data_IF_501855217602
#
_entry.id   IF_501855217602
#
_cell.length_a   1.000
_cell.length_b   1.000
_cell.length_c   1.000
_cell.angle_alpha   90.00
_cell.angle_beta   90.00
_cell.angle_gamma   90.00
#
_symmetry.space_group_name_H-M   'P 1'
#
loop_
_entity.id
_entity.type
_entity.pdbx_description
1 polymer ?
#
# COMPACT_ATOMS: atom_id res chain seq x y z
N UNK A 1 -21.21 15.85 7.97
CA UNK A 1 -20.67 14.85 9.10
C UNK A 1 -20.90 13.91 9.38
N UNK A 2 -20.00 12.44 9.33
CA UNK A 2 -20.35 11.28 10.28
C UNK A 2 -20.00 11.98 12.19
N UNK A 3 -21.09 11.72 12.53
CA UNK A 3 -21.21 11.54 13.49
C UNK A 3 -20.76 10.43 14.00
N UNK A 4 -19.23 9.73 14.50
CA UNK A 4 -18.76 8.84 14.88
C UNK A 4 -18.26 8.85 16.34
N UNK A 5 -18.17 7.70 16.72
CA UNK A 5 -17.68 7.87 18.42
C UNK A 5 -15.61 8.07 18.11
N UNK A 6 -15.40 8.71 18.70
CA UNK A 6 -13.61 8.83 19.03
C UNK A 6 -13.08 7.41 19.51
N UNK A 7 -12.56 6.86 18.91
CA UNK A 7 -11.65 5.72 19.31
C UNK A 7 -11.00 5.75 20.31
N UNK A 8 -10.31 4.63 20.89
CA UNK A 8 -9.38 4.64 21.77
C UNK A 8 -7.99 5.53 21.81
N UNK A 9 -7.54 6.69 22.25
CA UNK A 9 -6.30 7.10 21.58
C UNK A 9 -5.23 5.57 22.35
N UNK A 10 -4.02 5.85 21.75
CA UNK A 10 -2.72 4.87 21.63
C UNK A 10 -1.51 5.27 23.05
N UNK A 11 -1.51 4.56 23.53
CA UNK A 11 -0.36 4.98 23.87
C UNK A 11 1.14 4.79 24.32
N UNK A 12 1.72 5.88 25.07
CA UNK A 12 2.95 5.95 24.48
C UNK A 12 3.86 5.09 23.22
N UNK A 13 4.79 5.09 22.28
CA UNK A 13 5.37 4.65 21.80
C UNK A 13 6.22 3.87 22.79
N UNK A 14 6.57 2.32 22.06
CA UNK A 14 8.09 1.91 22.37
C UNK A 14 8.87 2.81 22.91
N UNK A 15 9.86 2.64 23.24
CA UNK A 15 10.89 2.94 23.16
C UNK A 15 12.13 2.35 22.64
N UNK A 16 12.75 3.37 21.56
CA UNK A 16 13.89 2.99 21.01
C UNK A 16 13.65 3.20 19.27
N UNK A 17 14.37 2.53 18.40
CA UNK A 17 13.85 3.11 17.26
C UNK A 17 13.06 2.10 16.92
N UNK A 18 11.92 3.25 15.94
CA UNK A 18 10.82 2.19 14.61
C UNK A 18 11.19 1.17 14.21
N UNK A 19 12.49 1.37 13.37
CA UNK A 19 12.84 0.03 12.45
C UNK A 19 13.28 -0.76 13.42
N UNK A 20 13.59 -0.89 14.50
CA UNK A 20 14.06 -1.75 14.99
C UNK A 20 12.95 -2.86 15.74
N UNK A 21 12.19 -2.36 16.34
CA UNK A 21 11.01 -3.10 16.91
C UNK A 21 9.69 -3.39 16.03
N UNK A 22 9.73 -2.43 14.72
CA UNK A 22 8.89 -2.89 13.26
C UNK A 22 9.82 -3.63 12.50
N UNK A 23 11.10 -4.43 12.72
CA UNK A 23 11.29 -5.34 11.79
C UNK A 23 10.75 -6.73 12.74
N UNK A 24 11.34 -6.71 14.25
CA UNK A 24 10.68 -7.77 15.23
C UNK A 24 9.01 -7.71 15.00
N UNK A 25 8.21 -6.36 14.82
CA UNK A 25 6.62 -6.48 14.61
C UNK A 25 6.07 -7.37 13.52
N UNK A 26 6.85 -6.79 12.57
CA UNK A 26 7.01 -7.45 11.01
C UNK A 26 7.12 -9.05 10.71
N UNK A 27 8.25 -9.73 11.02
CA UNK A 27 8.73 -10.70 11.42
C UNK A 27 7.33 -11.73 11.98
N UNK A 28 6.86 -11.27 13.34
CA UNK A 28 5.73 -11.74 14.27
C UNK A 28 4.68 -12.07 13.82
N UNK A 29 4.12 -10.73 12.96
CA UNK A 29 3.00 -10.50 11.99
C UNK A 29 2.85 -11.42 11.39
N UNK A 30 3.59 -11.89 10.54
CA UNK A 30 3.97 -12.78 8.88
C UNK A 30 4.41 -13.83 9.75
N UNK A 31 4.54 -14.16 10.47
CA UNK A 31 5.42 -15.73 11.56
C UNK A 31 6.84 -16.05 10.41
N UNK A 32 7.35 -14.90 10.15
CA UNK A 32 8.86 -15.14 9.57
C UNK A 32 9.21 -13.60 8.81
N UNK A 33 10.46 -13.69 8.87
CA UNK A 33 11.45 -12.55 8.43
C UNK A 33 10.96 -12.30 6.67
N UNK A 34 10.35 -11.04 6.55
CA UNK A 34 9.70 -10.81 5.32
C UNK A 34 11.32 -10.63 4.68
N UNK A 35 11.45 -11.48 3.54
CA UNK A 35 12.53 -11.01 2.33
C UNK A 35 11.84 -11.49 1.06
N UNK A 36 12.68 -10.60 -0.05
CA UNK A 36 12.45 -10.62 -1.31
C UNK A 36 13.19 -9.34 -1.99
N UNK A 37 12.94 -10.15 -3.78
CA UNK A 37 13.63 -9.25 -4.59
C UNK A 37 13.09 -7.97 -4.84
N UNK A 38 12.01 -7.49 -4.04
CA UNK A 38 11.40 -6.00 -4.38
C UNK A 38 12.31 -4.98 -3.07
N UNK A 39 12.08 -5.82 -1.99
CA UNK A 39 13.70 -4.89 -0.88
C UNK A 39 14.77 -5.23 -1.71
N UNK A 40 15.35 -6.18 -1.74
CA UNK A 40 16.80 -5.98 -2.44
C UNK A 40 16.73 -4.98 -4.28
N UNK A 41 16.05 -4.53 -4.58
CA UNK A 41 15.56 -3.83 -5.71
C UNK A 41 15.73 -2.26 -5.34
N UNK A 42 14.35 -2.26 -3.99
CA UNK A 42 13.94 -0.77 -3.13
C UNK A 42 14.02 -0.61 -1.88
N UNK A 43 15.60 -0.77 -1.09
CA UNK A 43 15.66 -1.06 0.28
C UNK A 43 14.70 0.12 0.80
N UNK A 44 14.72 1.48 0.17
CA UNK A 44 14.06 2.62 1.38
C UNK A 44 12.50 1.97 1.22
N UNK A 45 11.92 1.36 0.73
CA UNK A 45 10.86 0.50 0.74
C UNK A 45 10.27 -0.26 1.95
N UNK A 46 11.73 -1.29 1.89
CA UNK A 46 11.50 -2.17 3.43
C UNK A 46 11.84 -1.50 4.97
N UNK A 47 12.66 -0.33 4.44
CA UNK A 47 13.02 0.33 5.70
C UNK A 47 11.80 1.44 6.19
N UNK A 48 11.07 1.91 5.40
CA UNK A 48 9.38 2.55 5.27
C UNK A 48 8.67 1.84 5.99
N UNK A 49 8.43 0.86 5.41
CA UNK A 49 7.74 -0.54 5.82
C UNK A 49 8.05 -0.89 7.65
N UNK A 50 9.21 -1.41 7.52
CA UNK A 50 9.67 -1.72 8.77
C UNK A 50 9.36 -0.61 10.04
N UNK A 51 9.85 0.77 9.41
CA UNK A 51 10.23 1.76 10.74
C UNK A 51 8.70 2.53 11.22
N UNK A 52 7.65 2.88 9.77
CA UNK A 52 6.41 3.62 9.70
C UNK A 52 5.07 2.44 10.25
N UNK A 53 5.31 1.50 9.12
CA UNK A 53 4.06 0.88 9.20
C UNK A 53 4.35 -0.35 10.36
N UNK A 54 5.25 -1.34 10.37
CA UNK A 54 5.58 -2.20 11.44
C UNK A 54 6.01 -1.55 12.94
N UNK A 55 6.89 -0.04 12.61
CA UNK A 55 7.39 0.38 13.46
C UNK A 55 6.01 1.17 14.65
N UNK A 56 5.82 2.86 13.54
CA UNK A 56 4.71 3.76 14.07
C UNK A 56 3.42 2.82 14.27
N UNK A 57 3.11 2.55 13.28
CA UNK A 57 1.12 2.17 13.27
C UNK A 57 1.40 0.97 14.29
N UNK A 58 1.88 -0.24 13.75
CA UNK A 58 1.60 -1.95 14.55
C UNK A 58 2.17 -1.67 15.79
N UNK A 59 2.74 -0.78 16.25
CA UNK A 59 3.30 -0.60 17.91
C UNK A 59 2.47 -0.01 18.20
N UNK A 60 1.17 0.58 17.47
CA UNK A 60 -0.02 1.61 18.39
C UNK A 60 -0.73 0.28 18.83
N UNK A 61 -1.08 0.62 20.30
CA UNK A 61 -1.84 -0.55 21.39
C UNK A 61 -3.31 -0.05 21.32
N UNK A 62 -3.78 0.95 20.46
CA UNK A 62 -5.19 1.66 20.42
C UNK A 62 -5.70 0.61 19.43
N UNK A 63 -5.19 -1.00 18.63
CA UNK A 63 -6.08 -1.62 18.46
C UNK A 63 -5.42 -3.14 17.52
N UNK A 64 -5.83 -4.08 18.17
CA UNK A 64 -4.95 -5.51 17.64
C UNK A 64 -4.71 -5.41 16.60
N UNK A 65 -3.42 -6.55 15.93
CA UNK A 65 -3.10 -6.79 14.78
C UNK A 65 -3.92 -7.88 14.27
N UNK A 66 -4.98 -8.81 14.98
CA UNK A 66 -5.83 -9.27 14.27
C UNK A 66 -7.07 -8.50 13.78
N UNK A 67 -7.45 -7.48 14.26
CA UNK A 67 -8.48 -6.55 13.71
C UNK A 67 -7.79 -5.68 12.93
N UNK A 68 -6.77 -5.13 12.65
CA UNK A 68 -5.76 -4.28 11.69
C UNK A 68 -6.03 -5.45 10.31
N UNK A 69 -5.36 -6.60 10.54
CA UNK A 69 -5.66 -7.59 9.52
C UNK A 69 -6.69 -7.64 8.71
N UNK A 70 -8.14 -7.61 9.51
CA UNK A 70 -9.08 -7.88 8.99
C UNK A 70 -9.96 -6.65 8.34
N UNK A 71 -9.19 -5.45 8.64
CA UNK A 71 -9.20 -4.17 8.02
C UNK A 71 -8.63 -3.98 6.60
N UNK A 72 -7.29 -4.21 6.91
CA UNK A 72 -6.84 -4.38 5.68
C UNK A 72 -6.99 -5.80 4.73
N UNK A 73 -7.57 -6.54 4.63
CA UNK A 73 -8.07 -7.70 3.91
C UNK A 73 -9.71 -7.32 3.53
N UNK A 74 -10.21 -6.43 4.57
CA UNK A 74 -11.46 -5.70 3.69
C UNK A 74 -10.83 -4.37 2.73
N UNK A 75 -9.84 -3.84 2.59
CA UNK A 75 -9.91 -2.99 2.02
C UNK A 75 -9.45 -3.31 0.71
N UNK A 76 -8.49 -4.46 0.64
CA UNK A 76 -8.00 -5.07 -0.65
C UNK A 76 -8.69 -5.81 -1.67
N UNK A 77 -10.05 -6.50 -0.36
CA UNK A 77 -10.94 -7.09 -1.45
C UNK A 77 -11.58 -6.21 -1.75
N UNK A 78 -12.16 -4.92 -1.49
CA UNK A 78 -12.76 -3.62 -2.13
C UNK A 78 -12.13 -3.27 -3.59
N UNK A 79 -10.90 -3.78 -3.72
CA UNK A 79 -10.34 -3.17 -4.70
C UNK A 79 -9.85 -4.16 -5.91
N UNK A 80 -9.66 -4.21 -7.56
CA UNK A 80 -9.16 -4.81 -7.96
C UNK A 80 -7.64 -4.66 -8.14
N UNK A 81 -7.03 -5.18 -8.81
CA UNK A 81 -5.59 -4.90 -9.22
C UNK A 81 -4.44 -5.42 -7.37
N UNK A 82 -4.95 -6.44 -6.87
CA UNK A 82 -4.69 -6.49 -5.55
C UNK A 82 -4.71 -7.48 -5.07
N UNK A 83 -4.97 -8.23 -6.00
CA UNK A 83 -5.34 -10.20 -5.73
C UNK A 83 -3.97 -10.76 -4.65
N UNK A 84 -2.81 -10.76 -5.42
CA UNK A 84 -1.67 -10.54 -4.62
C UNK A 84 -1.36 -10.70 -3.08
N UNK A 85 -1.53 -9.53 -2.95
CA UNK A 85 -1.70 -8.64 -1.84
C UNK A 85 -2.62 -9.43 -0.81
N UNK A 86 -3.89 -9.31 -1.25
CA UNK A 86 -5.08 -9.55 -0.24
C UNK A 86 -5.15 -11.40 -0.28
N UNK A 87 -4.38 -11.93 -0.89
CA UNK A 87 -4.20 -13.80 -0.73
C UNK A 87 -2.75 -13.64 0.20
N UNK A 88 -1.74 -12.62 0.36
CA UNK A 88 -0.66 -12.73 2.15
C UNK A 88 -1.21 -12.15 3.04
N UNK A 89 -2.38 -11.60 3.45
CA UNK A 89 -2.96 -10.82 4.39
C UNK A 89 -4.14 -11.79 4.57
N UNK A 90 -4.73 -12.16 4.06
CA UNK A 90 -5.51 -13.43 4.22
C UNK A 90 -4.34 -14.45 4.91
N UNK A 91 -3.41 -14.65 4.86
CA UNK A 91 -2.36 -15.64 5.23
C UNK A 91 -1.78 -15.05 6.75
N UNK A 92 -1.67 -13.93 6.44
CA UNK A 92 -0.99 -13.09 7.46
C UNK A 92 -2.11 -13.08 8.70
N UNK A 93 -3.63 -12.74 8.44
CA UNK A 93 -4.34 -12.54 9.12
C UNK A 93 -5.07 -13.61 10.09
N UNK A 94 -5.05 -14.96 9.22
CA UNK A 94 -5.09 -16.26 9.91
C UNK A 94 -3.78 -16.75 11.17
N UNK A 95 -2.94 -16.58 10.60
CA UNK A 95 -1.55 -16.63 11.55
C UNK A 95 -1.57 -15.87 12.62
N UNK A 96 -2.47 -14.52 12.76
CA UNK A 96 -2.90 -13.85 13.84
C UNK A 96 -4.36 -14.19 14.36
N UNK A 97 -4.66 -15.10 13.96
CA UNK A 97 -6.04 -15.96 14.28
C UNK A 97 -7.27 -15.36 14.08
N UNK A 98 -7.44 -14.68 12.77
CA UNK A 98 -9.04 -14.90 12.26
C UNK A 98 -9.38 -16.49 11.65
N UNK A 99 -10.37 -15.99 11.82
CA UNK A 99 -11.07 -17.72 11.60
C UNK A 99 -11.77 -17.65 10.05
N UNK A 100 -11.85 -18.81 9.09
CA UNK A 100 -11.97 -19.15 7.77
C UNK A 100 -13.29 -18.37 8.01
N UNK A 101 -14.32 -18.28 8.62
CA UNK A 101 -15.74 -17.98 8.89
C UNK A 101 -15.62 -16.15 8.94
N UNK A 102 -14.68 -15.64 9.15
CA UNK A 102 -14.16 -14.22 9.34
C UNK A 102 -13.82 -13.77 8.26
N UNK A 103 -12.79 -14.51 7.89
CA UNK A 103 -12.45 -14.14 6.43
C UNK A 103 -13.83 -13.90 4.95
N UNK A 104 -14.21 -15.44 5.09
CA UNK A 104 -15.39 -15.63 4.32
C UNK A 104 -16.44 -14.30 4.64
N UNK A 105 -17.07 -13.72 5.81
CA UNK A 105 -17.91 -12.89 5.89
C UNK A 105 -17.21 -11.28 5.35
N UNK A 106 -16.14 -11.31 5.30
CA UNK A 106 -15.27 -10.38 4.97
C UNK A 106 -15.48 -9.80 3.56
N UNK A 107 -14.94 -10.61 3.12
CA UNK A 107 -15.34 -10.87 1.33
C UNK A 107 -16.54 -10.77 1.31
N UNK A 108 -17.43 -11.59 1.70
CA UNK A 108 -18.87 -11.28 0.96
C UNK A 108 -19.29 -9.81 1.28
N UNK A 109 -19.04 -9.23 2.32
CA UNK A 109 -19.66 -7.76 2.49
C UNK A 109 -18.61 -6.78 1.20
N UNK A 110 -17.12 -7.05 1.21
CA UNK A 110 -16.99 -6.41 0.36
C UNK A 110 -17.08 -6.43 -0.67
N UNK A 111 -17.53 -7.56 -1.73
CA UNK A 111 -18.06 -7.91 -2.77
C UNK A 111 -19.43 -7.69 -2.81
N UNK A 112 -20.31 -7.50 -1.98
CA UNK A 112 -21.38 -6.64 -2.25
C UNK A 112 -21.36 -5.40 -2.07
N UNK A 113 -20.32 -4.63 -1.52
CA UNK A 113 -19.76 -2.96 -1.80
C UNK A 113 -19.62 -2.52 -3.17
N UNK A 114 -19.32 -3.49 -4.22
CA UNK A 114 -18.31 -3.94 -5.36
C UNK A 114 -17.06 -2.96 -4.81
N UNK A 115 -16.32 -3.26 -6.30
CA UNK A 115 -14.97 -3.08 -5.91
C UNK A 115 -14.55 -2.23 -6.82
N UNK A 116 -13.23 -0.81 -6.55
CA UNK A 116 -12.71 -0.15 -7.21
C UNK A 116 -11.58 -0.30 -7.51
N UNK A 117 -11.09 0.39 -8.77
CA UNK A 117 -9.89 -0.09 -9.52
C UNK A 117 -8.98 0.71 -8.27
N UNK A 118 -7.79 -0.56 -7.90
CA UNK A 118 -6.45 0.12 -7.63
C UNK A 118 -5.74 1.25 -7.71
N UNK A 119 -5.27 1.03 -9.13
CA UNK A 119 -4.90 1.58 -9.73
C UNK A 119 -5.79 2.29 -11.11
N UNK A 120 -6.39 3.21 -11.26
CA UNK A 120 -7.50 3.39 -11.97
C UNK A 120 -6.73 4.49 -12.92
N UNK A 121 -7.01 4.04 -14.52
CA UNK A 121 -6.06 4.65 -15.62
C UNK A 121 -6.70 6.18 -15.26
N UNK A 122 -7.66 7.11 -14.96
CA UNK A 122 -7.40 8.77 -14.79
C UNK A 122 -7.50 8.85 -16.19
N UNK A 123 -7.56 10.43 -16.41
CA UNK A 123 -7.80 11.33 -17.22
C UNK A 123 -6.05 11.23 -18.27
N UNK A 124 -6.98 11.65 -19.23
CA UNK A 124 -5.67 12.20 -20.51
C UNK A 124 -4.97 12.97 -20.25
N UNK A 125 -3.73 12.66 -20.49
CA UNK A 125 -2.66 14.23 -20.07
C UNK A 125 -2.04 14.22 -21.24
N UNK A 126 -2.28 15.22 -22.24
CA UNK A 126 -1.24 15.12 -23.43
C UNK A 126 0.08 16.10 -23.00
N UNK A 127 -0.23 16.84 -22.65
CA UNK A 127 0.83 18.19 -22.39
C UNK A 127 2.48 17.42 -22.13
N UNK A 128 2.24 16.33 -21.22
CA UNK A 128 3.42 15.67 -20.79
C UNK A 128 4.27 14.55 -21.44
N UNK A 129 3.50 13.91 -22.32
CA UNK A 129 3.64 13.04 -23.37
C UNK A 129 3.89 13.40 -24.58
N UNK A 130 4.54 12.61 -25.33
CA UNK A 130 4.96 12.27 -26.88
C UNK A 130 4.12 10.55 -27.43
N UNK A 131 2.18 11.00 -27.33
CA UNK A 131 1.56 9.53 -27.83
C UNK A 131 0.21 9.85 -26.80
N UNK A 132 -0.40 8.98 -26.69
CA UNK A 132 -1.49 8.82 -25.32
C UNK A 132 -1.33 8.42 -24.04
N UNK A 133 -1.20 8.96 -23.50
CA UNK A 133 -1.35 8.51 -21.92
C UNK A 133 -2.61 9.07 -21.15
N UNK A 134 -2.31 8.47 -19.82
CA UNK A 134 -3.86 8.62 -19.04
C UNK A 134 -3.22 8.66 -17.41
N UNK A 135 -3.61 10.05 -16.69
CA UNK A 135 -2.79 9.98 -15.09
C UNK A 135 -3.57 9.72 -14.34
N UNK A 136 -4.02 8.74 -13.22
CA UNK A 136 -4.64 9.05 -12.22
C UNK A 136 -3.63 9.49 -11.07
N UNK A 137 -4.20 10.66 -10.15
CA UNK A 137 -3.72 10.67 -8.70
C UNK A 137 -3.67 9.67 -7.66
N UNK A 138 -3.45 8.68 -6.95
CA UNK A 138 -3.44 7.99 -6.07
C UNK A 138 -3.24 8.78 -4.60
N UNK A 139 -2.05 9.51 -5.05
CA UNK A 139 -2.12 10.11 -3.49
C UNK A 139 -1.71 11.89 -3.47
N UNK A 140 -1.75 12.55 -2.64
CA UNK A 140 -1.83 13.82 -2.94
C UNK A 140 -1.31 14.51 -1.27
N UNK A 141 0.01 13.88 -0.59
CA UNK A 141 -0.07 14.67 0.77
C UNK A 141 1.09 15.65 1.23
N UNK A 142 0.51 16.36 1.18
CA UNK A 142 1.12 18.04 1.03
C UNK A 142 2.47 18.14 2.23
N UNK A 143 1.64 17.07 3.79
CA UNK A 143 2.33 17.58 4.29
C UNK A 143 3.89 17.07 4.69
N UNK A 144 4.17 16.15 3.32
CA UNK A 144 5.53 14.68 3.30
C UNK A 144 5.89 15.54 2.31
N UNK A 145 5.19 16.22 1.18
CA UNK A 145 5.51 16.82 -0.28
C UNK A 145 5.79 15.40 -1.06
N UNK A 146 4.50 14.54 -0.57
CA UNK A 146 4.44 13.27 -1.77
C UNK A 146 3.33 13.38 -2.42
N UNK A 147 3.42 12.87 -3.61
CA UNK A 147 2.57 12.49 -3.87
C UNK A 147 2.67 11.31 -5.43
N UNK A 148 1.96 10.56 -5.33
CA UNK A 148 1.69 9.49 -6.43
C UNK A 148 0.39 9.32 -7.32
N UNK A 149 1.20 8.58 -8.44
CA UNK A 149 0.49 8.78 -9.56
C UNK A 149 0.20 7.18 -10.42
N UNK A 150 -0.87 6.91 -10.64
CA UNK A 150 -0.90 5.83 -12.10
C UNK A 150 -0.86 6.43 -13.15
N UNK A 151 0.19 6.09 -13.76
CA UNK A 151 0.08 6.50 -15.40
C UNK A 151 -0.03 5.26 -15.77
N UNK A 152 -0.89 5.33 -17.52
CA UNK A 152 -1.00 3.97 -18.27
C UNK A 152 -0.97 5.00 -19.15
N UNK A 153 0.21 3.90 -20.25
CA UNK A 153 0.19 4.49 -21.63
C UNK A 153 0.13 3.84 -23.01
N UNK A 154 -0.47 4.16 -23.73
CA UNK A 154 -0.46 3.22 -24.74
C UNK A 154 0.60 2.80 -25.46
N UNK A 155 0.84 1.82 -26.22
CA UNK A 155 2.04 0.96 -27.30
C UNK A 155 2.29 2.41 -27.88
N UNK A 156 4.33 2.61 -27.32
CA UNK A 156 5.00 3.18 -28.09
C UNK A 156 4.75 4.79 -27.58
N UNK A 157 4.08 5.60 -26.44
CA UNK A 157 3.99 6.67 -25.80
C UNK A 157 5.49 6.48 -25.02
N UNK A 158 5.50 7.76 -24.85
CA UNK A 158 6.83 8.99 -24.12
C UNK A 158 6.59 9.73 -23.37
N UNK A 159 7.42 9.55 -21.93
CA UNK A 159 7.49 10.73 -21.59
C UNK A 159 8.27 12.17 -21.93
N UNK A 160 8.17 13.29 -22.36
CA UNK A 160 8.29 14.32 -22.08
C UNK A 160 9.84 14.39 -21.28
N UNK A 161 11.18 15.03 -21.50
CA UNK A 161 11.69 15.04 -20.76
C UNK A 161 11.50 16.37 -19.87
N UNK A 162 11.63 15.32 -18.63
CA UNK A 162 11.62 16.71 -17.39
C UNK A 162 12.60 16.35 -16.78
N UNK A 163 12.52 17.17 -15.15
CA UNK A 163 13.09 16.41 -14.21
C UNK A 163 12.48 17.24 -12.45
N UNK A 164 12.80 16.12 -11.70
CA UNK A 164 12.18 16.38 -10.36
C UNK A 164 13.37 16.93 -9.45
N UNK A 165 12.48 17.80 -8.66
CA UNK A 165 13.16 18.52 -7.58
C UNK A 165 13.52 17.22 -6.34
N UNK A 166 12.68 16.28 -6.66
CA UNK A 166 13.22 15.60 -5.31
C UNK A 166 12.95 14.13 -6.11
N UNK A 167 13.44 13.33 -5.54
CA UNK A 167 13.78 11.89 -6.06
C UNK A 167 12.78 11.05 -6.49
N UNK A 168 12.23 10.32 -7.61
CA UNK A 168 11.31 10.04 -8.12
C UNK A 168 11.38 8.42 -8.34
N UNK A 169 10.46 7.69 -8.22
CA UNK A 169 10.28 6.33 -7.85
C UNK A 169 9.46 5.55 -9.02
N UNK A 170 9.63 4.97 -9.85
CA UNK A 170 8.46 4.23 -10.80
C UNK A 170 8.51 2.80 -10.51
N UNK A 171 7.55 2.72 -10.48
CA UNK A 171 7.15 0.68 -10.67
C UNK A 171 6.29 0.83 -12.06
N UNK A 172 6.63 -0.30 -12.67
CA UNK A 172 6.03 -1.19 -13.59
C UNK A 172 5.28 -2.25 -13.48
N UNK A 173 3.80 -1.58 -12.78
CA UNK A 173 2.64 -2.55 -12.74
C UNK A 173 2.67 -3.61 -13.82
N UNK A 174 2.51 -2.91 -15.21
CA UNK A 174 2.05 -4.00 -15.90
C UNK A 174 2.68 -3.91 -17.31
N UNK A 175 3.06 -4.34 -18.42
CA UNK A 175 3.35 -4.29 -19.73
C UNK A 175 5.10 -4.51 -19.68
N UNK A 176 5.91 -3.47 -20.88
CA UNK A 176 6.93 -3.43 -20.65
C UNK A 176 7.48 -1.94 -21.20
N UNK A 177 8.38 -1.85 -20.02
CA UNK A 177 9.04 0.47 -20.36
C UNK A 177 9.83 -0.06 -20.44
N UNK A 178 10.85 1.15 -21.23
CA UNK A 178 12.39 1.73 -21.18
C UNK A 178 12.81 2.59 -20.49
N UNK A 179 13.66 2.93 -19.67
CA UNK A 179 13.68 4.52 -18.79
C UNK A 179 15.48 4.60 -19.75
N UNK A 180 15.20 6.03 -19.36
CA UNK A 180 16.97 6.54 -20.22
C UNK A 180 17.07 8.09 -19.35
N UNK A 181 18.31 7.69 -18.74
CA UNK A 181 18.32 9.05 -17.96
C UNK A 181 19.37 10.02 -18.74
#
# INVERSE_FOLDING_TARGET
GINDTVGAEAGAPPAGKSIDFGTANQTKLCGAPVKGDLFLFAPAIDEFLKAHLFGDIFGRDNMDWKTRELATIAALAAMTGTESQLNSHIRIGKHNGLTDGQVEAILAVSAAAGKKDAFPKGEPAPANFTGKAWVAMLVDNRDYDMSAYNVTFAPGTRNNWHSHSVGQVLFCTEGTGYYQE
#
